data_IF_349709554127
#
_entry.id   IF_349709554127
#
_cell.length_a   1.000
_cell.length_b   1.000
_cell.length_c   1.000
_cell.angle_alpha   90.00
_cell.angle_beta   90.00
_cell.angle_gamma   90.00
#
_symmetry.space_group_name_H-M   'P 1'
#
loop_
_entity.id
_entity.type
_entity.pdbx_description
1 polymer ?
#
# COMPACT_ATOMS: atom_id res chain seq x y z
N UNK A 1 11.29 16.10 -16.02
CA UNK A 1 12.60 15.85 -16.54
C UNK A 1 12.26 14.92 -17.65
N UNK A 2 12.26 15.15 -18.52
CA UNK A 2 11.67 14.33 -19.63
C UNK A 2 13.06 13.69 -20.41
N UNK A 3 14.13 14.44 -19.84
CA UNK A 3 15.85 13.36 -20.69
C UNK A 3 16.14 13.58 -19.17
N UNK A 4 17.50 12.58 -19.74
CA UNK A 4 18.09 12.19 -18.03
C UNK A 4 19.37 13.56 -18.14
N UNK A 5 19.35 13.42 -16.81
CA UNK A 5 20.46 14.76 -16.25
C UNK A 5 21.89 14.31 -16.51
N UNK A 6 23.09 15.02 -16.36
CA UNK A 6 24.33 15.06 -16.48
C UNK A 6 24.88 15.08 -15.30
N UNK A 7 25.75 14.79 -15.08
CA UNK A 7 26.25 15.42 -13.86
C UNK A 7 26.57 17.07 -13.72
N UNK A 8 26.84 17.48 -15.20
CA UNK A 8 27.00 18.97 -15.17
C UNK A 8 25.81 19.69 -15.61
N UNK A 9 24.34 18.67 -15.42
CA UNK A 9 23.22 19.55 -15.89
C UNK A 9 22.45 19.57 -14.59
N UNK A 10 22.91 18.18 -13.86
CA UNK A 10 21.61 17.99 -12.83
C UNK A 10 21.24 19.32 -11.77
N UNK A 11 21.92 20.17 -11.49
CA UNK A 11 22.23 21.49 -10.81
C UNK A 11 21.31 22.65 -11.40
N UNK A 12 21.17 22.43 -12.42
CA UNK A 12 20.67 23.66 -13.42
C UNK A 12 19.21 23.37 -13.80
N UNK A 13 18.19 22.84 -13.16
CA UNK A 13 17.11 22.37 -13.30
C UNK A 13 16.66 23.03 -12.16
N UNK A 14 15.68 24.09 -13.09
CA UNK A 14 14.81 25.07 -12.11
C UNK A 14 13.45 24.60 -12.00
N UNK A 15 12.41 24.90 -10.95
CA UNK A 15 11.39 24.89 -10.49
C UNK A 15 10.17 25.31 -11.51
N UNK A 16 9.62 24.30 -11.77
CA UNK A 16 8.35 24.52 -12.17
C UNK A 16 7.35 24.85 -11.44
N UNK A 17 5.72 25.55 -12.08
CA UNK A 17 4.60 25.56 -11.69
C UNK A 17 3.88 24.05 -11.51
N UNK A 18 3.16 23.58 -10.44
CA UNK A 18 2.31 22.74 -10.21
C UNK A 18 1.27 22.71 -11.29
N UNK A 19 0.78 23.20 -12.00
CA UNK A 19 -0.09 23.36 -12.99
C UNK A 19 0.52 22.50 -13.81
N UNK A 20 1.89 23.10 -14.62
CA UNK A 20 2.40 22.63 -15.31
C UNK A 20 3.04 21.14 -15.44
N UNK A 21 3.83 20.69 -14.45
CA UNK A 21 3.57 19.64 -13.95
C UNK A 21 2.55 18.37 -13.55
N UNK A 22 1.51 18.74 -13.12
CA UNK A 22 0.03 18.35 -13.86
C UNK A 22 -0.19 17.75 -14.94
N UNK A 23 -0.15 18.78 -15.90
CA UNK A 23 -0.11 18.87 -17.50
C UNK A 23 0.78 17.62 -17.82
N UNK A 24 1.78 17.85 -17.72
CA UNK A 24 3.00 16.54 -18.37
C UNK A 24 2.39 15.28 -17.58
N UNK A 25 1.76 15.19 -16.72
CA UNK A 25 1.80 13.85 -15.76
C UNK A 25 0.18 13.49 -16.62
N UNK A 26 -0.64 14.35 -16.92
CA UNK A 26 -1.92 13.78 -17.72
C UNK A 26 -1.71 13.41 -18.95
N UNK A 27 -0.81 14.28 -19.78
CA UNK A 27 -0.29 13.63 -20.97
C UNK A 27 0.34 12.29 -21.12
N UNK A 28 1.64 11.64 -19.80
CA UNK A 28 2.23 10.64 -19.92
C UNK A 28 0.93 9.77 -19.88
N UNK A 29 0.58 9.83 -18.96
CA UNK A 29 -0.19 8.62 -18.26
C UNK A 29 -1.52 8.44 -19.50
N UNK A 30 -2.09 9.75 -20.26
CA UNK A 30 -2.52 9.15 -21.45
C UNK A 30 -2.31 8.70 -22.61
N UNK A 31 -0.87 9.23 -22.80
CA UNK A 31 -0.46 8.21 -23.78
C UNK A 31 0.37 6.78 -23.58
N UNK A 32 0.05 6.64 -22.67
CA UNK A 32 0.65 5.26 -21.76
C UNK A 32 -0.39 4.56 -22.21
N UNK A 33 -1.37 5.18 -21.33
CA UNK A 33 -2.92 3.80 -21.02
C UNK A 33 -3.45 3.07 -22.65
N UNK A 34 -3.57 3.12 -23.73
CA UNK A 34 -3.33 2.57 -24.89
C UNK A 34 -2.00 1.44 -25.70
N UNK A 35 -0.79 2.42 -24.86
CA UNK A 35 0.32 1.17 -25.28
C UNK A 35 0.45 0.01 -24.23
N UNK A 36 -0.25 0.44 -23.07
CA UNK A 36 -0.21 -0.68 -22.17
C UNK A 36 -1.11 -1.72 -22.16
N UNK A 37 -0.49 -3.15 -21.96
CA UNK A 37 -1.52 -4.45 -22.08
C UNK A 37 -2.98 -4.22 -21.09
N UNK A 38 -3.65 -5.01 -21.50
CA UNK A 38 -5.06 -4.90 -20.45
C UNK A 38 -4.83 -5.96 -19.22
N UNK A 39 -3.89 -7.13 -19.25
CA UNK A 39 -3.44 -8.04 -18.62
C UNK A 39 -2.32 -8.10 -18.60
N UNK A 40 -1.60 -8.35 -17.00
CA UNK A 40 -0.48 -9.11 -17.49
C UNK A 40 -0.81 -11.28 -16.62
N UNK A 41 0.40 -11.59 -17.22
CA UNK A 41 0.33 -13.09 -16.62
C UNK A 41 0.68 -12.92 -15.23
N UNK A 42 0.23 -13.19 -14.34
CA UNK A 42 0.80 -12.97 -12.71
C UNK A 42 1.68 -13.80 -12.09
N UNK A 43 1.98 -14.98 -13.08
CA UNK A 43 3.09 -16.14 -12.91
C UNK A 43 4.14 -15.62 -13.14
N UNK A 44 4.70 -14.65 -14.14
CA UNK A 44 5.62 -14.51 -14.92
C UNK A 44 6.31 -12.59 -14.81
N UNK A 45 5.13 -12.30 -14.74
CA UNK A 45 4.80 -10.78 -15.22
C UNK A 45 4.39 -9.80 -13.86
N UNK A 46 3.73 -10.29 -12.72
CA UNK A 46 3.69 -9.98 -11.85
C UNK A 46 4.21 -8.37 -11.33
N UNK A 47 3.72 -7.15 -10.97
CA UNK A 47 4.21 -6.27 -10.86
C UNK A 47 4.82 -5.32 -11.97
N UNK A 48 3.94 -5.68 -12.87
CA UNK A 48 4.51 -4.42 -14.52
C UNK A 48 2.62 -4.16 -14.35
N UNK A 49 2.76 -2.66 -15.02
CA UNK A 49 2.29 -1.42 -15.04
C UNK A 49 1.16 -2.55 -16.23
N UNK A 50 -0.11 -1.80 -16.03
CA UNK A 50 -1.44 -2.16 -16.35
C UNK A 50 -2.55 -1.07 -17.57
N UNK A 51 -3.20 -1.42 -18.28
CA UNK A 51 -3.99 -0.11 -18.65
C UNK A 51 -4.93 0.38 -17.60
N UNK A 52 -5.38 -0.36 -16.67
CA UNK A 52 -6.33 -0.27 -15.87
C UNK A 52 -5.52 0.36 -14.48
N UNK A 53 -4.12 -0.20 -14.06
CA UNK A 53 -3.03 0.31 -13.29
C UNK A 53 -3.07 2.55 -14.15
N UNK A 54 -2.61 2.05 -14.92
CA UNK A 54 -2.44 4.10 -15.70
C UNK A 54 -3.84 4.62 -15.19
N UNK A 55 -4.59 4.06 -15.57
CA UNK A 55 -6.02 4.65 -15.69
C UNK A 55 -6.17 4.96 -14.13
N UNK A 56 -6.47 4.59 -13.10
CA UNK A 56 -6.32 4.41 -11.65
C UNK A 56 -5.36 5.36 -11.34
N UNK A 57 -4.56 5.47 -11.69
CA UNK A 57 -3.49 6.66 -11.72
C UNK A 57 -3.97 7.93 -11.94
N UNK A 58 -4.65 8.31 -13.10
CA UNK A 58 -4.80 9.04 -13.89
C UNK A 58 -6.25 9.53 -13.12
N UNK A 59 -7.22 8.90 -13.04
CA UNK A 59 -8.19 9.12 -12.13
C UNK A 59 -8.07 9.95 -10.73
N UNK A 60 -6.79 9.35 -9.65
CA UNK A 60 -6.46 10.24 -8.46
C UNK A 60 -5.77 11.29 -9.31
N UNK A 61 -4.77 11.29 -10.09
CA UNK A 61 -4.21 12.89 -10.24
C UNK A 61 -5.53 13.44 -10.70
N UNK A 62 -6.89 13.93 -11.23
CA UNK A 62 -7.89 14.30 -11.62
C UNK A 62 -8.27 14.78 -10.83
N UNK A 63 -8.69 13.79 -9.43
CA UNK A 63 -8.92 14.00 -8.12
C UNK A 63 -8.18 15.25 -7.49
N UNK A 64 -6.82 15.48 -7.64
CA UNK A 64 -5.85 15.70 -6.54
C UNK A 64 -6.65 17.56 -7.40
N UNK A 65 -6.26 17.69 -8.81
CA UNK A 65 -6.66 18.79 -9.31
C UNK A 65 -8.14 19.13 -9.52
N UNK A 66 -8.97 18.65 -8.48
CA UNK A 66 -10.65 19.07 -8.51
C UNK A 66 -11.30 18.68 -9.84
N UNK A 67 -10.17 18.32 -10.76
CA UNK A 67 -11.37 17.32 -12.09
C UNK A 67 -12.13 16.50 -11.79
N UNK A 68 -13.27 16.60 -10.93
CA UNK A 68 -13.49 15.82 -10.64
C UNK A 68 -15.04 14.76 -11.98
N UNK A 69 -15.13 15.24 -13.06
CA UNK A 69 -16.02 14.96 -13.73
C UNK A 69 -14.76 13.96 -14.93
N UNK A 70 -14.31 14.38 -14.82
CA UNK A 70 -12.52 14.07 -15.54
C UNK A 70 -12.04 12.66 -14.98
N UNK A 71 -12.34 12.07 -13.57
CA UNK A 71 -11.77 11.42 -12.23
C UNK A 71 -12.64 10.37 -12.79
N UNK A 72 -14.28 10.97 -12.81
CA UNK A 72 -15.17 9.97 -12.80
C UNK A 72 -15.70 9.25 -13.82
N UNK A 73 -15.06 9.31 -15.16
CA UNK A 73 -14.77 8.71 -16.35
C UNK A 73 -14.08 8.27 -16.31
N UNK A 74 -12.88 8.51 -15.96
CA UNK A 74 -11.55 7.68 -15.90
C UNK A 74 -12.02 6.20 -14.99
N UNK A 75 -12.44 6.57 -14.05
CA UNK A 75 -12.44 5.25 -12.76
C UNK A 75 -13.34 4.63 -13.22
N UNK A 76 -14.25 4.79 -13.68
CA UNK A 76 -15.89 4.18 -13.91
C UNK A 76 -15.28 3.16 -14.79
N UNK A 77 -14.26 3.39 -15.80
CA UNK A 77 -13.92 2.26 -16.58
C UNK A 77 -12.77 1.25 -16.13
N UNK A 78 -12.03 1.11 -14.44
CA UNK A 78 -11.34 0.54 -13.06
C UNK A 78 -12.31 -0.23 -12.75
N UNK A 79 -13.33 0.68 -12.25
CA UNK A 79 -13.95 -0.25 -10.95
C UNK A 79 -15.62 -0.44 -11.38
N UNK A 80 -15.56 -0.75 -12.82
CA UNK A 80 -16.75 -1.68 -13.28
C UNK A 80 -18.13 -1.71 -12.29
N UNK A 81 -18.85 -2.27 -11.87
CA UNK A 81 -19.87 -2.89 -11.63
C UNK A 81 -19.41 -3.48 -9.98
N UNK A 82 -20.16 -2.93 -9.12
CA UNK A 82 -19.74 -3.57 -8.13
C UNK A 82 -20.37 -5.41 -7.56
N UNK A 83 -19.19 -5.77 -6.94
CA UNK A 83 -19.72 -7.54 -7.20
C UNK A 83 -19.40 -8.54 -8.29
N UNK A 84 -19.12 -7.25 -9.24
CA UNK A 84 -18.69 -8.33 -11.05
C UNK A 84 -16.71 -7.74 -11.02
N UNK A 85 -16.56 -8.49 -11.73
CA UNK A 85 -15.04 -8.31 -12.42
C UNK A 85 -15.34 -7.07 -13.61
N UNK A 86 -14.47 -6.02 -13.46
CA UNK A 86 -14.20 -5.08 -14.32
C UNK A 86 -14.06 -5.66 -15.70
N UNK A 87 -13.68 -4.93 -16.80
CA UNK A 87 -13.15 -4.82 -17.92
C UNK A 87 -11.37 -5.85 -18.22
N UNK A 88 -11.15 -5.81 -17.08
CA UNK A 88 -9.49 -6.37 -17.09
C UNK A 88 -9.47 -7.69 -16.34
N UNK A 89 -10.37 -7.40 -15.50
CA UNK A 89 -10.56 -8.78 -14.50
C UNK A 89 -10.39 -8.98 -13.39
N UNK A 90 -9.85 -7.57 -12.69
CA UNK A 90 -10.15 -7.04 -11.39
C UNK A 90 -11.69 -6.82 -10.90
N UNK A 91 -11.47 -7.46 -9.64
CA UNK A 91 -12.74 -7.15 -8.42
C UNK A 91 -12.57 -7.54 -7.24
N UNK A 92 -12.90 -7.42 -6.53
CA UNK A 92 -12.71 -7.02 -4.46
C UNK A 92 -12.97 -9.08 -4.79
N UNK A 93 -11.93 -8.70 -3.37
CA UNK A 93 -12.21 -10.30 -2.99
C UNK A 93 -13.36 -10.60 -2.11
N UNK A 94 -13.63 -11.39 -1.79
CA UNK A 94 -14.51 -12.34 -1.29
C UNK A 94 -14.50 -12.02 0.29
N UNK A 95 -13.11 -12.40 0.88
CA UNK A 95 -13.01 -11.83 2.31
C UNK A 95 -11.93 -11.12 2.17
N UNK A 96 -12.22 -9.73 2.87
CA UNK A 96 -11.71 -9.54 3.10
C UNK A 96 -10.00 -9.50 4.16
N UNK A 97 -10.15 -10.42 4.65
CA UNK A 97 -8.55 -10.73 5.05
C UNK A 97 -7.83 -11.29 4.40
N UNK A 98 -8.32 -11.88 3.33
CA UNK A 98 -7.32 -12.57 1.76
C UNK A 98 -6.41 -11.06 1.52
N UNK A 99 -6.59 -10.43 1.69
CA UNK A 99 -5.84 -8.97 1.00
C UNK A 99 -4.32 -8.82 1.84
N UNK A 100 -4.46 -9.37 3.24
CA UNK A 100 -3.48 -9.48 4.30
C UNK A 100 -2.45 -10.96 4.51
N UNK A 101 -3.08 -11.75 2.72
CA UNK A 101 -2.52 -13.07 3.35
C UNK A 101 -0.99 -13.03 1.94
N UNK A 102 -0.10 -13.40 2.21
CA UNK A 102 1.29 -12.90 1.51
C UNK A 102 1.09 -13.56 0.27
N UNK A 103 0.71 -14.62 0.43
CA UNK A 103 0.22 -15.85 -0.80
C UNK A 103 -0.57 -15.45 -1.89
N UNK A 104 -1.33 -14.34 -1.17
CA UNK A 104 -2.62 -13.64 -2.43
C UNK A 104 -2.38 -12.55 -2.73
N UNK A 105 -0.89 -12.10 -2.27
CA UNK A 105 -0.17 -10.85 -3.63
C UNK A 105 -0.20 -10.95 -5.41
N UNK A 106 -0.92 -9.66 -5.64
CA UNK A 106 -1.09 -9.87 -7.23
C UNK A 106 -2.50 -10.71 -7.38
N UNK A 107 -3.35 -10.56 -6.44
CA UNK A 107 -4.95 -10.94 -6.86
C UNK A 107 -5.71 -10.64 -7.49
N UNK A 108 -6.92 -10.79 -7.99
CA UNK A 108 -7.79 -9.71 -8.51
C UNK A 108 -8.19 -8.54 -8.00
N UNK A 109 -8.35 -7.89 -6.92
CA UNK A 109 -8.39 -6.26 -6.62
C UNK A 109 -7.09 -5.59 -6.69
N UNK A 110 -5.69 -6.52 -6.85
CA UNK A 110 -4.78 -5.34 -7.36
C UNK A 110 -4.76 -4.56 -8.34
N UNK A 111 -4.29 -3.60 -8.31
CA UNK A 111 -4.25 -2.70 -9.45
C UNK A 111 -2.88 -2.47 -10.00
N UNK A 112 -1.81 -1.97 -8.63
CA UNK A 112 -0.67 -1.53 -8.89
C UNK A 112 -0.27 -2.40 -7.30
N UNK A 113 0.70 -2.81 -7.53
CA UNK A 113 1.22 -3.55 -6.13
C UNK A 113 3.20 -3.75 -6.38
N UNK A 114 3.73 -3.08 -5.23
CA UNK A 114 4.97 -3.29 -4.92
C UNK A 114 5.54 -4.28 -4.28
N UNK A 115 5.98 -4.99 -4.60
CA UNK A 115 6.48 -6.39 -4.08
C UNK A 115 7.59 -6.41 -3.05
N UNK A 116 7.78 -6.58 -2.23
CA UNK A 116 9.00 -6.61 -1.11
C UNK A 116 9.70 -7.96 -1.15
N UNK A 117 10.76 -8.55 -0.44
CA UNK A 117 11.18 -9.95 -0.13
C UNK A 117 11.86 -9.71 1.42
N UNK A 118 11.76 -10.41 1.61
CA UNK A 118 12.38 -11.20 3.31
C UNK A 118 13.94 -11.81 3.24
N UNK A 119 13.92 -11.56 1.37
CA UNK A 119 15.35 -12.59 1.13
C UNK A 119 16.42 -11.68 1.41
N UNK A 120 16.44 -10.25 1.65
CA UNK A 120 17.28 -9.27 1.57
C UNK A 120 17.37 -8.97 2.61
N UNK A 121 17.85 -7.99 2.90
CA UNK A 121 18.23 -7.34 4.71
C UNK A 121 17.30 -5.99 4.86
N UNK A 122 16.33 -6.02 5.63
CA UNK A 122 15.35 -5.14 5.92
C UNK A 122 15.98 -4.32 7.17
N UNK A 123 16.90 -4.00 7.05
CA UNK A 123 18.30 -2.66 7.38
C UNK A 123 18.06 -1.74 7.18
N UNK A 124 17.22 -0.14 7.64
CA UNK A 124 17.92 0.96 7.07
C UNK A 124 18.64 0.94 5.63
N UNK A 125 18.69 0.32 4.40
CA UNK A 125 19.33 0.01 3.57
C UNK A 125 19.68 1.33 2.90
N UNK A 126 18.91 2.53 2.86
CA UNK A 126 19.24 3.73 2.49
C UNK A 126 20.37 4.33 3.62
N UNK A 127 20.72 3.69 4.35
CA UNK A 127 21.66 4.11 5.02
C UNK A 127 22.83 3.37 4.96
N UNK A 128 23.01 2.31 4.54
CA UNK A 128 23.67 0.78 4.36
C UNK A 128 24.22 0.87 2.68
N UNK A 129 24.06 -0.67 2.48
CA UNK A 129 24.66 -0.75 1.41
C UNK A 129 23.52 -1.25 0.07
N UNK A 130 22.60 -0.07 0.30
CA UNK A 130 21.17 -0.17 -0.92
C UNK A 130 20.88 -1.41 -1.31
N UNK A 131 20.90 -2.41 -0.32
CA UNK A 131 20.74 -3.68 -0.38
C UNK A 131 19.14 -4.03 0.19
N UNK A 132 18.39 -2.91 0.42
CA UNK A 132 17.32 -3.22 1.42
C UNK A 132 15.41 -3.09 0.61
N UNK A 133 15.56 -4.65 0.28
CA UNK A 133 14.38 -5.34 -0.65
C UNK A 133 13.44 -5.76 0.65
N UNK A 134 13.16 -5.00 1.67
CA UNK A 134 12.22 -5.45 2.35
C UNK A 134 11.11 -4.19 2.49
N UNK A 135 10.22 -4.02 3.61
CA UNK A 135 9.31 -3.09 3.96
C UNK A 135 9.81 -2.23 5.30
N UNK A 136 10.45 -1.42 5.37
CA UNK A 136 10.73 -0.84 6.58
C UNK A 136 10.12 -0.16 7.24
N UNK A 137 8.35 -0.01 6.90
CA UNK A 137 7.28 0.87 7.16
C UNK A 137 7.15 -0.31 8.37
N UNK A 138 6.29 -1.67 8.06
CA UNK A 138 6.01 -2.59 9.15
C UNK A 138 7.24 -2.44 9.82
N UNK A 139 8.24 -2.67 10.35
CA UNK A 139 9.03 -2.86 11.35
C UNK A 139 8.37 -1.20 12.22
N UNK A 140 8.25 -0.17 11.90
CA UNK A 140 8.19 1.37 12.17
C UNK A 140 6.62 1.58 12.44
N UNK A 141 5.72 0.22 12.53
CA UNK A 141 4.59 0.55 13.00
C UNK A 141 4.10 -0.65 13.83
N UNK A 142 5.17 -1.76 14.09
CA UNK A 142 4.73 -2.84 14.16
C UNK A 142 4.96 -2.10 15.76
N UNK A 143 4.85 -3.44 16.61
CA UNK A 143 4.53 -3.21 18.14
C UNK A 143 6.23 -3.68 18.44
N UNK A 144 6.44 -3.02 19.73
CA UNK A 144 7.57 -2.82 20.44
C UNK A 144 7.69 -3.76 21.28
N UNK A 145 9.21 -4.81 20.74
CA UNK A 145 9.33 -5.77 21.87
C UNK A 145 8.63 -6.86 22.35
N UNK A 146 8.02 -7.62 20.64
CA UNK A 146 6.88 -8.33 21.04
C UNK A 146 6.98 -9.52 21.19
N UNK A 147 6.47 -10.27 22.11
CA UNK A 147 6.47 -11.76 22.25
C UNK A 147 4.89 -12.21 22.23
N UNK A 148 5.24 -13.99 22.40
CA UNK A 148 4.44 -14.85 22.92
C UNK A 148 4.44 -15.64 23.55
N UNK A 149 3.86 -16.25 24.45
CA UNK A 149 4.11 -17.98 24.89
C UNK A 149 3.96 -18.91 23.15
N UNK A 150 4.91 -19.59 23.42
CA UNK A 150 4.81 -20.63 22.43
C UNK A 150 3.35 -21.47 22.16
N UNK A 151 2.61 -21.70 23.29
CA UNK A 151 1.17 -22.27 22.97
C UNK A 151 -0.39 -20.84 22.81
N UNK A 152 0.13 -19.84 22.68
CA UNK A 152 -0.55 -18.99 22.05
C UNK A 152 -0.91 -18.71 20.80
N UNK A 153 -2.27 -18.54 20.63
CA UNK A 153 -2.59 -17.92 19.04
C UNK A 153 -2.99 -16.79 18.64
N UNK A 154 -2.26 -15.72 19.55
CA UNK A 154 -1.27 -14.78 19.09
C UNK A 154 -0.79 -14.51 17.88
N UNK A 155 -1.09 -13.64 16.55
CA UNK A 155 -0.25 -13.44 15.69
C UNK A 155 1.27 -13.69 15.62
N UNK A 156 2.19 -14.15 14.75
CA UNK A 156 3.24 -13.71 15.02
C UNK A 156 4.11 -13.05 13.98
N UNK A 157 4.44 -11.72 14.91
CA UNK A 157 4.27 -10.74 14.51
C UNK A 157 6.22 -10.13 14.64
N UNK A 158 7.18 -9.59 13.61
CA UNK A 158 8.30 -8.84 14.24
C UNK A 158 7.84 -7.90 14.38
N UNK A 159 9.12 -7.76 15.99
CA UNK A 159 9.20 -6.59 17.10
C UNK A 159 9.86 -5.47 16.33
N UNK A 160 8.71 -4.38 16.04
CA UNK A 160 8.78 -3.32 15.16
C UNK A 160 9.06 -1.85 16.42
N UNK A 161 9.07 -0.94 15.81
CA UNK A 161 9.14 0.42 16.72
C UNK A 161 8.07 1.15 17.48
N UNK A 162 6.63 0.82 17.28
CA UNK A 162 5.20 1.23 17.59
C UNK A 162 5.23 2.74 17.18
N UNK A 163 5.48 2.97 16.15
CA UNK A 163 5.04 4.43 15.33
C UNK A 163 3.54 4.18 14.34
N UNK A 164 2.85 5.31 14.75
CA UNK A 164 2.08 5.54 14.17
C UNK A 164 0.40 4.26 14.29
N UNK A 165 0.34 3.93 15.80
CA UNK A 165 -0.85 2.68 16.54
C UNK A 165 -1.94 3.67 16.44
N UNK A 166 -2.81 2.72 15.95
CA UNK A 166 -4.22 3.04 15.89
C UNK A 166 -4.52 4.46 17.02
N UNK A 167 -5.21 4.80 16.95
CA UNK A 167 -5.92 5.97 17.59
C UNK A 167 -7.25 5.20 18.21
N UNK A 168 -7.32 5.46 19.46
CA UNK A 168 -8.90 5.22 19.98
C UNK A 168 -10.48 5.78 19.22
N UNK A 169 -10.11 6.75 19.08
CA UNK A 169 -11.27 7.01 17.42
C UNK A 169 -11.23 6.21 16.63
N UNK A 170 -9.98 5.70 16.21
CA UNK A 170 -10.31 4.66 14.94
C UNK A 170 -10.65 3.11 15.34
N UNK A 171 -10.23 3.15 16.20
CA UNK A 171 -11.13 1.86 17.31
C UNK A 171 -12.33 1.57 17.33
N UNK A 172 -13.23 2.82 18.55
CA UNK A 172 -13.98 3.27 18.18
C UNK A 172 -15.02 3.46 17.33
N UNK A 173 -14.83 3.82 16.26
CA UNK A 173 -15.22 4.01 14.43
C UNK A 173 -15.35 2.66 13.68
N UNK A 174 -14.62 1.70 14.04
CA UNK A 174 -14.27 0.15 13.31
C UNK A 174 -14.92 -0.87 13.73
N UNK A 175 -15.20 -0.89 15.40
CA UNK A 175 -15.30 -2.26 15.65
C UNK A 175 -16.51 -2.98 16.00
N UNK A 176 -17.44 -2.40 14.94
CA UNK A 176 -19.06 -2.72 14.48
C UNK A 176 -18.38 -2.70 13.18
N UNK A 177 -17.58 -2.42 12.50
CA UNK A 177 -17.38 -3.37 11.40
C UNK A 177 -16.70 -4.79 10.87
N UNK A 178 -17.81 -5.10 10.20
CA UNK A 178 -17.41 -6.43 9.63
C UNK A 178 -15.54 -6.79 9.27
N UNK A 179 -15.08 -5.75 9.05
CA UNK A 179 -13.55 -5.92 8.21
C UNK A 179 -12.42 -5.60 9.53
N UNK A 180 -13.21 -4.79 11.21
CA UNK A 180 -12.43 -4.72 11.90
C UNK A 180 -11.37 -6.04 12.26
N UNK A 181 -11.67 -7.30 12.78
CA UNK A 181 -10.71 -8.23 13.18
C UNK A 181 -9.39 -8.44 12.07
N UNK A 182 -10.05 -8.12 10.68
CA UNK A 182 -8.67 -8.07 9.58
C UNK A 182 -7.88 -6.66 9.25
N UNK A 183 -8.55 -5.34 10.27
CA UNK A 183 -7.65 -4.24 9.92
C UNK A 183 -7.07 -3.90 11.54
N UNK A 184 -7.74 -4.14 12.62
CA UNK A 184 -6.91 -3.66 13.84
C UNK A 184 -6.55 -5.06 14.50
N UNK A 185 -5.40 -4.89 15.08
CA UNK A 185 -5.28 -5.84 16.11
C UNK A 185 -4.85 -5.24 17.53
N UNK A 186 -5.58 -6.01 18.34
CA UNK A 186 -5.90 -5.31 19.69
C UNK A 186 -5.05 -6.15 21.20
N UNK A 187 -3.71 -5.85 20.96
CA UNK A 187 -2.10 -6.15 21.82
C UNK A 187 -2.93 -5.64 23.01
N UNK A 188 -3.28 -4.72 23.06
CA UNK A 188 -3.51 -4.52 24.93
C UNK A 188 -4.63 -5.54 25.48
N UNK A 189 -5.50 -6.13 24.63
CA UNK A 189 -6.60 -7.44 25.27
C UNK A 189 -5.08 -9.05 25.08
N UNK A 190 -4.74 -9.07 24.11
CA UNK A 190 -3.71 -10.20 24.22
C UNK A 190 -2.70 -10.28 25.64
N UNK A 191 -2.54 -9.20 25.68
CA UNK A 191 -1.63 -9.13 27.05
C UNK A 191 -2.20 -9.04 28.10
N UNK A 192 -3.40 -8.35 28.03
CA UNK A 192 -4.59 -8.68 29.51
C UNK A 192 -5.17 -10.08 29.50
N UNK A 193 -5.14 -11.03 28.07
CA UNK A 193 -4.99 -12.33 28.64
C UNK A 193 -4.15 -13.50 28.40
N UNK A 194 -2.81 -12.58 28.68
CA UNK A 194 -1.67 -13.80 28.66
C UNK A 194 -1.37 -14.00 27.71
N UNK A 195 -1.47 -13.99 26.24
CA UNK A 195 -1.58 -14.65 24.86
C UNK A 195 -0.30 -13.62 24.48
N UNK A 196 -0.78 -12.47 24.16
CA UNK A 196 1.13 -12.06 24.09
C UNK A 196 1.64 -10.75 25.49
N UNK A 197 2.82 -10.42 24.86
CA UNK A 197 3.77 -9.22 25.55
C UNK A 197 4.04 -8.04 24.83
N UNK A 198 4.37 -6.58 25.13
CA UNK A 198 5.01 -6.00 24.60
C UNK A 198 5.14 -5.00 25.06
N UNK A 199 6.34 -3.74 24.71
CA UNK A 199 6.24 -2.94 25.15
C UNK A 199 6.10 -1.71 24.24
N UNK A 200 4.64 -0.80 24.80
CA UNK A 200 4.40 0.89 24.00
C UNK A 200 5.59 1.36 23.59
N UNK A 201 4.60 2.56 22.91
CA UNK A 201 5.79 3.82 22.81
C UNK A 201 4.83 5.04 23.59
N UNK A 202 5.52 5.94 23.26
CA UNK A 202 4.62 7.27 23.60
C UNK A 202 3.37 7.50 22.89
N UNK A 203 2.51 7.75 23.52
CA UNK A 203 0.74 7.84 23.31
C UNK A 203 0.70 6.22 23.12
N UNK A 204 1.12 5.02 22.92
CA UNK A 204 0.52 4.09 23.16
C UNK A 204 -0.81 3.64 23.48
N UNK A 205 -1.80 3.10 22.36
CA UNK A 205 -3.18 2.36 22.83
C UNK A 205 -3.45 1.26 22.58
N UNK A 206 -1.87 0.70 22.52
CA UNK A 206 -2.46 -1.24 22.20
C UNK A 206 -3.35 -1.88 21.00
N UNK A 207 -3.60 -0.47 19.88
CA UNK A 207 -3.95 -0.95 18.78
C UNK A 207 -3.03 -0.82 17.44
N UNK A 208 -2.92 -1.68 16.78
CA UNK A 208 -2.27 -1.55 15.55
C UNK A 208 -2.79 -2.30 14.42
N UNK A 209 -2.39 -1.81 13.48
CA UNK A 209 -2.77 -1.65 11.98
C UNK A 209 -2.06 -2.97 11.09
#
# INVERSE_FOLDING_TARGET
LLDPLTATTMYDVEQTTSEAVYAQIEKDLTEAIPALPASVPASTESGRLTKGAAQAMLGKVYLFEGKKMEAAAVLAQVNGTPGAANQYGNKLLTNFSDLWVVANKFNTESLIEVSHTSAGNSDWGFWGSGKDEGNSLNVMVGPRTYSKPAASTAPDLPSGWCFNVATQNLYDALKSDPRFGATILDIKALKAAGEADYIGGYQDTGYFL
#
